data_IF_033274419818
#
_entry.id   IF_033274419818
#
_cell.length_a   1.000
_cell.length_b   1.000
_cell.length_c   1.000
_cell.angle_alpha   90.00
_cell.angle_beta   90.00
_cell.angle_gamma   90.00
#
_symmetry.space_group_name_H-M   'P 1'
#
loop_
_entity.id
_entity.type
_entity.pdbx_description
1 polymer ?
#
# COMPACT_ATOMS: atom_id res chain seq x y z
N UNK A 1 -0.64 -27.04 20.12
CA UNK A 1 0.11 -25.95 19.58
C UNK A 1 0.03 -24.11 19.49
N UNK A 2 -1.24 -24.30 20.08
CA UNK A 2 -1.48 -22.68 20.48
C UNK A 2 -0.87 -22.04 21.80
N UNK A 3 -0.36 -22.86 22.61
CA UNK A 3 -0.07 -22.45 23.76
C UNK A 3 1.03 -22.01 24.61
N UNK A 4 2.18 -21.68 23.03
CA UNK A 4 3.69 -21.28 22.95
C UNK A 4 3.39 -20.14 22.39
N UNK A 5 2.09 -19.63 21.70
CA UNK A 5 2.27 -18.52 20.77
C UNK A 5 1.34 -17.33 22.10
N UNK A 6 0.89 -17.84 23.13
CA UNK A 6 0.50 -16.88 24.16
C UNK A 6 1.97 -16.07 24.82
N UNK A 7 2.90 -16.24 24.86
CA UNK A 7 3.88 -15.63 25.06
C UNK A 7 4.07 -14.38 23.96
N UNK A 8 3.59 -14.33 23.22
CA UNK A 8 3.86 -13.26 22.28
C UNK A 8 2.56 -12.63 22.31
N UNK A 9 1.30 -11.85 23.74
CA UNK A 9 0.05 -12.03 23.35
C UNK A 9 0.98 -9.80 23.57
N UNK A 10 0.29 -9.27 22.87
CA UNK A 10 0.41 -8.12 22.07
C UNK A 10 -0.61 -7.10 22.57
N UNK A 11 -1.10 -7.72 23.90
CA UNK A 11 -1.88 -6.64 24.94
C UNK A 11 -0.70 -5.94 25.96
N UNK A 12 0.36 -6.92 25.88
CA UNK A 12 1.14 -6.73 26.96
C UNK A 12 2.32 -5.77 26.16
N UNK A 13 2.53 -4.86 25.52
CA UNK A 13 3.62 -4.03 24.67
C UNK A 13 3.87 -2.98 26.19
N UNK A 14 4.87 -2.95 26.03
CA UNK A 14 5.32 -2.00 26.92
C UNK A 14 5.10 -0.24 26.52
N UNK A 15 4.25 0.33 27.09
CA UNK A 15 4.09 1.92 26.32
C UNK A 15 5.36 2.98 26.50
N UNK A 16 5.59 3.16 25.35
CA UNK A 16 7.08 3.85 24.66
C UNK A 16 7.98 2.93 23.88
N UNK A 17 7.64 1.86 23.48
CA UNK A 17 8.60 0.71 22.66
C UNK A 17 7.34 -0.62 22.37
N UNK A 18 6.97 -0.25 21.37
CA UNK A 18 6.31 -1.92 20.92
C UNK A 18 6.63 -2.72 20.33
N UNK A 19 8.20 -2.71 20.42
CA UNK A 19 9.22 -4.13 20.17
C UNK A 19 9.30 -4.67 21.76
N UNK A 20 9.31 -4.44 22.81
CA UNK A 20 8.88 -4.98 24.02
C UNK A 20 7.90 -5.39 25.16
N UNK A 21 7.48 -6.63 25.13
CA UNK A 21 6.79 -7.24 25.90
C UNK A 21 7.07 -7.20 27.51
N UNK A 22 5.98 -6.58 28.19
CA UNK A 22 6.41 -7.06 29.52
C UNK A 22 5.67 -8.54 30.33
N UNK A 23 6.40 -9.82 30.25
CA UNK A 23 6.27 -10.44 30.57
C UNK A 23 6.70 -11.26 32.11
N UNK A 24 5.64 -11.59 32.49
CA UNK A 24 6.14 -12.29 34.00
C UNK A 24 6.09 -13.53 33.86
N UNK A 25 7.76 -13.96 33.50
CA UNK A 25 7.65 -15.86 33.57
C UNK A 25 6.84 -16.65 34.21
N UNK A 26 6.97 -16.11 35.38
CA UNK A 26 5.87 -17.06 36.19
C UNK A 26 5.09 -17.41 36.31
N UNK A 27 3.92 -16.38 35.04
CA UNK A 27 2.20 -16.87 35.19
C UNK A 27 2.55 -18.25 33.21
N UNK A 28 3.92 -18.38 33.25
CA UNK A 28 4.05 -19.41 32.15
C UNK A 28 4.78 -20.96 32.64
N UNK A 29 4.08 -22.01 32.55
CA UNK A 29 4.65 -23.42 32.56
C UNK A 29 6.39 -22.90 32.42
N UNK A 30 7.19 -23.81 33.07
CA UNK A 30 8.61 -24.16 33.08
C UNK A 30 9.37 -24.59 31.78
N UNK A 31 8.62 -24.89 30.93
CA UNK A 31 8.90 -25.75 29.77
C UNK A 31 9.07 -24.46 28.75
N UNK A 32 8.23 -23.33 28.93
CA UNK A 32 7.95 -21.62 28.43
C UNK A 32 9.13 -21.11 29.05
N UNK A 33 9.34 -21.09 30.13
CA UNK A 33 10.24 -19.78 30.72
C UNK A 33 11.74 -20.02 30.10
N UNK A 34 12.27 -21.21 29.73
CA UNK A 34 13.05 -21.10 29.54
C UNK A 34 13.70 -19.96 27.48
N UNK A 35 12.43 -20.58 27.16
CA UNK A 35 12.03 -19.38 25.61
C UNK A 35 11.92 -17.74 26.13
N UNK A 36 11.03 -17.86 27.11
CA UNK A 36 11.20 -15.91 27.80
C UNK A 36 12.65 -15.77 27.70
N UNK A 37 12.97 -16.97 28.61
CA UNK A 37 14.49 -15.98 28.99
C UNK A 37 15.74 -16.07 27.73
N UNK A 38 15.57 -16.87 26.54
CA UNK A 38 16.04 -16.21 25.62
C UNK A 38 15.76 -15.21 24.80
N UNK A 39 14.70 -14.80 24.68
CA UNK A 39 13.90 -13.49 23.98
C UNK A 39 14.29 -12.89 25.30
N UNK A 40 14.19 -13.00 26.36
CA UNK A 40 14.73 -11.47 26.61
C UNK A 40 16.10 -10.99 26.90
N UNK A 41 16.83 -12.22 26.45
CA UNK A 41 18.36 -12.17 25.68
C UNK A 41 18.88 -11.25 24.62
N UNK A 42 17.76 -12.20 24.00
CA UNK A 42 18.05 -11.47 22.59
C UNK A 42 17.59 -9.98 22.32
N UNK A 43 16.39 -9.72 23.12
CA UNK A 43 16.20 -8.03 23.34
C UNK A 43 16.99 -7.36 24.33
N UNK A 44 18.10 -8.12 24.94
CA UNK A 44 18.72 -7.01 25.60
C UNK A 44 20.02 -6.51 24.45
N UNK A 45 20.20 -7.31 23.45
CA UNK A 45 21.29 -7.29 22.38
C UNK A 45 21.10 -5.92 21.37
N UNK A 46 21.92 -4.59 21.70
CA UNK A 46 21.66 -3.47 20.86
C UNK A 46 21.70 -3.57 19.57
N UNK A 47 21.88 -4.57 18.70
CA UNK A 47 21.89 -4.73 17.22
C UNK A 47 20.86 -5.18 16.94
N UNK A 48 20.38 -6.01 17.62
CA UNK A 48 18.74 -6.94 17.32
C UNK A 48 18.02 -5.11 17.53
N UNK A 49 17.77 -4.51 18.45
CA UNK A 49 17.15 -3.36 19.03
C UNK A 49 17.10 -2.25 17.24
N UNK A 50 18.10 -1.77 17.36
CA UNK A 50 18.57 -0.95 16.34
C UNK A 50 18.26 -2.13 14.57
N UNK A 51 18.27 -2.96 14.52
CA UNK A 51 17.44 -3.77 13.24
C UNK A 51 15.92 -3.70 13.20
N UNK A 52 15.50 -3.81 14.50
CA UNK A 52 13.89 -3.48 14.44
C UNK A 52 13.53 -2.10 14.48
N UNK A 53 14.35 -0.80 14.39
CA UNK A 53 14.21 0.43 14.54
C UNK A 53 13.91 0.66 13.25
N UNK A 54 15.29 0.02 12.59
CA UNK A 54 15.46 0.56 10.80
C UNK A 54 14.61 -0.06 10.10
N UNK A 55 13.78 -1.52 10.71
CA UNK A 55 13.10 -2.45 9.96
C UNK A 55 11.46 -1.70 9.76
N UNK A 56 11.49 -0.76 10.83
CA UNK A 56 9.96 -0.19 10.63
C UNK A 56 10.14 1.04 10.04
N UNK A 57 11.39 2.28 9.99
CA UNK A 57 11.28 3.00 8.95
C UNK A 57 11.50 2.77 7.67
N UNK A 58 11.67 1.48 7.05
CA UNK A 58 11.67 0.76 6.12
C UNK A 58 10.27 0.19 5.75
N UNK A 59 9.64 -0.46 6.29
CA UNK A 59 8.16 -0.60 6.55
C UNK A 59 7.00 0.46 6.09
N UNK A 60 7.43 1.40 6.96
CA UNK A 60 6.87 3.42 6.92
C UNK A 60 6.62 3.35 5.23
N UNK A 61 7.94 3.92 5.09
CA UNK A 61 8.62 3.96 3.30
C UNK A 61 7.62 3.57 2.61
N UNK A 62 7.71 2.04 2.83
CA UNK A 62 6.98 1.39 2.03
C UNK A 62 5.67 1.07 1.88
N UNK A 63 5.28 1.06 2.88
CA UNK A 63 3.78 1.48 2.77
C UNK A 63 3.25 2.61 2.32
N UNK A 64 4.04 3.83 2.03
CA UNK A 64 3.88 5.19 1.33
C UNK A 64 3.95 5.14 0.61
N UNK A 65 5.07 4.09 -0.36
CA UNK A 65 5.03 3.87 -1.37
C UNK A 65 4.16 3.33 -2.19
N UNK A 66 3.26 2.30 -1.43
CA UNK A 66 2.11 1.42 -1.84
C UNK A 66 1.26 2.62 -2.10
N UNK A 67 1.13 3.04 -0.66
CA UNK A 67 -0.33 4.39 -1.62
C UNK A 67 0.29 5.21 -2.77
N UNK A 68 1.10 5.54 -2.57
CA UNK A 68 1.44 6.66 -3.76
C UNK A 68 1.26 6.07 -4.99
N UNK A 69 1.75 4.15 -5.52
CA UNK A 69 1.49 3.93 -6.52
C UNK A 69 0.00 4.08 -6.89
N UNK A 70 -0.95 3.41 -5.69
CA UNK A 70 -2.04 3.29 -5.72
C UNK A 70 -2.88 4.53 -6.11
N UNK A 71 -2.34 6.10 -5.57
CA UNK A 71 -3.01 7.16 -6.05
C UNK A 71 -2.27 7.30 -7.90
N UNK A 72 -1.45 6.85 -8.00
CA UNK A 72 -0.69 7.32 -9.48
C UNK A 72 -1.77 6.40 -10.43
N UNK A 73 -2.01 5.03 -10.14
CA UNK A 73 -2.99 3.92 -10.92
C UNK A 73 -4.29 4.77 -11.11
N UNK A 74 -4.85 5.18 -9.91
CA UNK A 74 -6.07 5.99 -9.88
C UNK A 74 -5.92 7.17 -10.77
N UNK A 75 -5.13 7.86 -11.11
CA UNK A 75 -4.76 9.02 -11.79
C UNK A 75 -4.68 9.23 -13.15
N UNK A 76 -4.10 7.29 -13.56
CA UNK A 76 -3.63 7.23 -15.21
C UNK A 76 -5.27 6.88 -15.41
N UNK A 77 -5.82 5.68 -14.45
CA UNK A 77 -7.61 5.05 -14.93
C UNK A 77 -8.32 6.63 -15.33
N UNK A 78 -8.37 8.06 -14.31
CA UNK A 78 -8.98 9.03 -14.83
C UNK A 78 -8.38 9.65 -16.02
N UNK A 79 -7.22 9.43 -16.67
CA UNK A 79 -6.41 10.02 -17.70
C UNK A 79 -7.04 9.17 -18.95
N UNK A 80 -6.85 8.12 -19.05
CA UNK A 80 -7.12 7.05 -19.95
C UNK A 80 -8.92 7.19 -20.15
N UNK A 81 -9.71 7.15 -19.15
CA UNK A 81 -10.89 7.70 -19.55
C UNK A 81 -11.17 9.05 -20.04
N UNK A 82 -10.58 10.12 -20.01
CA UNK A 82 -10.74 11.45 -20.62
C UNK A 82 -10.08 11.19 -21.90
N UNK A 83 -9.32 10.77 -21.89
CA UNK A 83 -8.74 10.16 -23.57
C UNK A 83 -9.64 9.85 -24.70
N UNK A 84 -10.43 8.86 -23.43
CA UNK A 84 -11.58 7.82 -24.97
C UNK A 84 -12.50 8.69 -25.01
N UNK A 85 -12.94 9.51 -23.85
CA UNK A 85 -13.97 10.47 -24.28
C UNK A 85 -13.58 11.38 -25.37
N UNK A 86 -12.39 11.75 -25.22
CA UNK A 86 -12.13 12.67 -26.25
C UNK A 86 -11.90 12.81 -27.27
N UNK A 87 -11.36 10.85 -27.84
CA UNK A 87 -11.18 10.38 -29.12
C UNK A 87 -12.70 10.26 -29.40
N UNK A 88 -13.43 10.10 -28.55
CA UNK A 88 -15.00 10.03 -29.39
C UNK A 88 -15.76 11.51 -29.76
N UNK A 89 -15.12 12.32 -29.16
CA UNK A 89 -15.25 13.75 -29.59
C UNK A 89 -14.90 14.09 -31.05
N UNK A 90 -13.25 13.67 -31.13
CA UNK A 90 -13.06 13.92 -32.10
C UNK A 90 -13.59 12.97 -33.08
N UNK A 91 -14.18 12.40 -33.26
CA UNK A 91 -14.50 11.67 -34.06
C UNK A 91 -16.05 11.44 -34.71
N UNK A 92 -16.69 12.23 -33.54
CA UNK A 92 -17.99 13.29 -33.89
C UNK A 92 -17.43 14.56 -34.48
N UNK A 93 -16.56 15.09 -34.39
CA UNK A 93 -16.02 16.74 -35.06
C UNK A 93 -15.90 15.61 -36.47
N UNK A 94 -14.83 14.88 -36.46
CA UNK A 94 -14.77 14.72 -38.10
C UNK A 94 -15.54 14.00 -39.04
N UNK A 95 -16.75 13.09 -38.80
CA UNK A 95 -17.76 13.18 -39.37
C UNK A 95 -18.89 14.09 -39.61
N UNK A 96 -18.62 15.52 -38.98
CA UNK A 96 -19.71 16.33 -39.10
C UNK A 96 -18.83 17.20 -39.72
N UNK A 97 -17.48 17.08 -39.98
CA UNK A 97 -16.79 18.28 -40.71
C UNK A 97 -16.96 17.16 -42.12
N UNK A 98 -16.84 15.65 -42.44
CA UNK A 98 -16.96 14.99 -43.52
C UNK A 98 -18.48 15.50 -44.13
N UNK A 99 -19.38 15.57 -43.73
CA UNK A 99 -21.16 15.93 -43.83
C UNK A 99 -21.04 17.46 -44.37
N UNK A 100 -20.32 18.14 -43.40
CA UNK A 100 -20.27 19.50 -44.36
C UNK A 100 -19.51 19.81 -45.50
N UNK A 101 -18.34 19.34 -45.71
CA UNK A 101 -17.50 19.08 -46.47
C UNK A 101 -18.37 18.91 -48.02
N UNK A 102 -19.21 17.06 -48.00
CA UNK A 102 -20.27 16.66 -49.14
C UNK A 102 -21.04 17.45 -49.46
N UNK A 103 -21.80 18.42 -48.03
CA UNK A 103 -23.25 19.33 -48.79
C UNK A 103 -22.48 20.52 -49.63
N UNK A 104 -21.43 20.76 -49.30
CA UNK A 104 -20.64 22.25 -49.91
C UNK A 104 -20.27 21.95 -51.14
N UNK A 105 -19.89 20.69 -51.67
CA UNK A 105 -19.48 19.80 -53.03
C UNK A 105 -21.20 19.97 -53.99
N UNK A 106 -21.70 19.54 -53.05
CA UNK A 106 -23.39 19.13 -53.98
C UNK A 106 -24.16 20.56 -54.10
N UNK A 107 -23.78 21.85 -53.20
CA UNK A 107 -24.28 23.00 -53.33
C UNK A 107 -23.65 23.76 -54.62
N UNK A 108 -22.25 23.43 -54.84
CA UNK A 108 -21.27 24.21 -55.61
C UNK A 108 -21.13 23.36 -57.27
N UNK A 109 -21.56 22.24 -57.29
CA UNK A 109 -22.40 21.27 -58.23
C UNK A 109 -23.21 21.49 -58.80
N UNK A 110 -23.80 22.34 -58.11
CA UNK A 110 -25.92 22.72 -58.51
C UNK A 110 -25.79 23.79 -59.39
N UNK A 111 -24.86 24.69 -59.32
CA UNK A 111 -24.47 25.85 -59.69
C UNK A 111 -23.62 25.96 -61.73
#
# INVERSE_FOLDING_TARGET
TERLLAVFDQHRKVEGDEHILDIDENTYPEEYRKVIRWLNRAVSESVIRRTMDVEDEILAELEDMERRIAGMGKTIEEKDKALEENAKVLEEKDRALAEKDRLIAELQGSR
#
